data_IF_540194195844
#
_entry.id   IF_540194195844
#
_cell.length_a   1.000
_cell.length_b   1.000
_cell.length_c   1.000
_cell.angle_alpha   90.00
_cell.angle_beta   90.00
_cell.angle_gamma   90.00
#
_symmetry.space_group_name_H-M   'P 1'
#
loop_
_entity.id
_entity.type
_entity.pdbx_description
1 polymer ?
#
# COMPACT_ATOMS: atom_id res chain seq x y z
N UNK A 1 2.05 -4.06 44.64
CA UNK A 1 3.00 -4.35 43.03
C UNK A 1 2.40 -4.04 41.87
N UNK A 2 2.69 -2.47 41.70
CA UNK A 2 2.08 -1.48 40.10
C UNK A 2 2.52 -2.18 39.44
N UNK A 3 2.21 -3.35 38.48
CA UNK A 3 3.14 -3.32 37.26
C UNK A 3 3.00 -2.31 36.24
N UNK A 4 4.12 -1.51 36.18
CA UNK A 4 4.37 -0.93 35.44
C UNK A 4 4.28 -1.23 33.63
N UNK A 5 3.61 -0.63 32.83
CA UNK A 5 3.88 -1.30 31.32
C UNK A 5 4.74 -1.45 30.94
N UNK A 6 5.02 -2.16 30.05
CA UNK A 6 6.56 -2.20 29.19
C UNK A 6 7.18 -1.46 28.40
N UNK A 7 5.91 -0.43 28.20
CA UNK A 7 6.34 0.92 27.41
C UNK A 7 7.61 1.58 28.45
N UNK A 8 7.73 1.59 29.51
CA UNK A 8 8.12 2.80 30.06
C UNK A 8 9.53 2.24 30.26
N UNK A 9 9.70 0.95 29.90
CA UNK A 9 11.30 0.79 30.17
C UNK A 9 11.92 0.84 28.71
N UNK A 10 11.39 0.76 27.46
CA UNK A 10 11.73 0.86 26.26
C UNK A 10 11.96 2.36 25.76
N UNK A 11 10.96 3.26 26.90
CA UNK A 11 11.03 4.28 26.38
C UNK A 11 12.40 5.01 27.21
N UNK A 12 12.65 4.72 28.29
CA UNK A 12 14.12 4.71 29.23
C UNK A 12 15.55 4.39 28.90
N UNK A 13 15.60 3.40 27.99
CA UNK A 13 16.31 2.25 27.66
C UNK A 13 16.84 2.76 26.25
N UNK A 14 16.40 3.79 25.44
CA UNK A 14 16.19 4.13 24.26
C UNK A 14 17.34 5.10 24.09
N UNK A 15 19.19 4.92 24.03
CA UNK A 15 19.25 6.55 23.50
C UNK A 15 18.85 7.45 22.61
N UNK A 16 17.82 6.60 21.12
CA UNK A 16 17.61 7.27 20.20
C UNK A 16 16.69 8.40 20.43
N UNK A 17 15.91 8.27 21.67
CA UNK A 17 14.79 8.95 22.01
C UNK A 17 15.34 10.68 23.00
N UNK A 18 16.34 10.48 23.33
CA UNK A 18 17.31 11.48 23.89
C UNK A 18 18.08 12.05 23.65
N UNK A 19 18.34 11.66 22.24
CA UNK A 19 19.13 12.67 21.10
C UNK A 19 18.67 13.61 20.87
N UNK A 20 18.30 15.29 20.98
CA UNK A 20 17.95 16.23 20.23
C UNK A 20 18.48 16.19 18.82
N UNK A 21 18.13 15.00 18.45
CA UNK A 21 18.10 15.19 16.74
C UNK A 21 17.18 15.55 16.29
N UNK A 22 17.08 16.92 16.29
CA UNK A 22 16.60 17.89 15.28
C UNK A 22 16.63 17.72 14.12
N UNK A 23 15.79 17.33 12.81
CA UNK A 23 15.98 17.11 11.67
C UNK A 23 16.92 18.45 11.10
N UNK A 24 17.83 18.31 10.38
CA UNK A 24 18.66 19.53 9.62
C UNK A 24 17.59 20.01 9.01
N UNK A 25 17.66 21.82 9.28
CA UNK A 25 16.14 22.48 9.08
C UNK A 25 15.55 22.55 7.55
N UNK A 26 16.40 22.02 6.87
CA UNK A 26 16.13 22.22 5.37
C UNK A 26 14.86 21.58 4.94
N UNK A 27 14.94 19.97 5.53
CA UNK A 27 13.70 19.37 5.30
C UNK A 27 12.22 19.21 5.52
N UNK A 28 12.19 19.14 7.06
CA UNK A 28 11.23 19.12 7.63
C UNK A 28 10.40 20.30 7.89
N UNK A 29 8.96 20.64 7.42
CA UNK A 29 8.71 21.79 8.41
C UNK A 29 8.10 21.79 9.61
N UNK A 30 8.55 22.76 10.13
CA UNK A 30 8.16 22.08 11.87
C UNK A 30 6.07 21.71 12.10
N UNK A 31 5.60 22.01 10.96
CA UNK A 31 4.21 21.70 11.28
C UNK A 31 4.44 20.05 10.54
N UNK A 32 4.93 19.76 9.82
CA UNK A 32 4.67 18.60 9.11
C UNK A 32 5.67 17.60 10.54
N UNK A 33 6.51 18.13 11.21
CA UNK A 33 7.06 17.17 12.51
C UNK A 33 6.11 16.71 13.20
N UNK A 34 5.60 18.22 13.49
CA UNK A 34 4.21 17.97 14.71
C UNK A 34 3.27 17.12 14.23
N UNK A 35 2.50 17.35 13.01
CA UNK A 35 1.63 16.42 12.46
C UNK A 35 2.25 14.79 12.44
N UNK A 36 3.52 14.52 12.16
CA UNK A 36 3.88 13.24 11.82
C UNK A 36 4.54 12.60 12.89
N UNK A 37 4.38 13.21 14.21
CA UNK A 37 5.20 13.32 15.31
C UNK A 37 5.02 11.11 16.21
N UNK A 38 3.48 10.91 15.81
CA UNK A 38 3.47 9.51 15.56
C UNK A 38 4.08 8.63 15.11
N UNK A 39 4.45 8.90 13.59
CA UNK A 39 5.68 8.42 12.48
C UNK A 39 6.97 8.07 12.73
N UNK A 40 7.50 9.46 12.89
CA UNK A 40 8.55 9.38 13.47
C UNK A 40 8.97 8.34 14.85
N UNK A 41 8.24 8.87 16.38
CA UNK A 41 8.29 7.41 16.98
C UNK A 41 8.38 6.22 16.51
N UNK A 42 7.24 5.70 15.62
CA UNK A 42 6.89 4.15 14.92
C UNK A 42 8.24 3.87 14.53
N UNK A 43 8.92 4.83 13.47
CA UNK A 43 9.42 4.40 12.82
C UNK A 43 11.26 4.42 13.99
N UNK A 44 11.52 5.11 14.77
CA UNK A 44 12.56 5.04 15.13
C UNK A 44 12.36 3.90 15.97
N UNK A 45 11.27 3.42 17.02
CA UNK A 45 11.12 2.16 17.18
C UNK A 45 11.22 0.94 16.26
N UNK A 46 10.66 0.74 15.39
CA UNK A 46 11.02 -0.21 14.16
C UNK A 46 12.42 -0.47 13.87
N UNK A 47 13.01 1.04 13.00
CA UNK A 47 13.79 0.26 12.39
C UNK A 47 15.70 0.49 12.92
N UNK A 48 15.47 0.56 14.53
CA UNK A 48 16.46 1.05 15.50
C UNK A 48 17.31 2.17 15.27
N UNK A 49 16.46 3.04 14.08
CA UNK A 49 17.03 4.11 13.81
C UNK A 49 16.46 5.88 14.31
N UNK A 50 17.10 6.75 13.37
CA UNK A 50 16.12 8.52 13.51
C UNK A 50 14.99 8.24 12.91
N UNK A 51 13.99 8.07 13.65
CA UNK A 51 12.86 8.06 12.75
C UNK A 51 12.27 9.29 12.00
N UNK A 52 12.85 10.70 12.28
CA UNK A 52 12.95 11.96 11.77
C UNK A 52 13.68 11.45 10.10
N UNK A 53 14.95 11.15 10.16
CA UNK A 53 15.59 10.64 8.64
C UNK A 53 14.56 9.42 7.96
N UNK A 54 14.25 8.37 8.45
CA UNK A 54 12.87 7.43 7.77
C UNK A 54 12.35 8.21 7.33
N UNK A 55 11.48 9.49 7.53
CA UNK A 55 10.51 10.04 7.15
C UNK A 55 11.18 10.90 6.43
N UNK A 56 11.96 11.60 6.09
CA UNK A 56 13.20 12.70 4.87
C UNK A 56 13.35 11.03 3.48
N UNK A 57 13.77 9.86 4.05
CA UNK A 57 14.08 9.37 3.15
C UNK A 57 12.32 8.59 2.22
N UNK A 58 11.65 8.91 2.96
CA UNK A 58 10.34 8.10 2.56
C UNK A 58 9.70 9.73 1.35
N UNK A 59 10.00 10.71 2.09
CA UNK A 59 10.22 11.45 0.64
C UNK A 59 10.56 11.44 -0.53
N UNK A 60 11.53 11.16 -0.69
CA UNK A 60 11.56 10.32 -2.24
C UNK A 60 11.45 9.02 -2.74
N UNK A 61 10.36 8.42 -1.96
CA UNK A 61 9.89 7.17 -2.16
C UNK A 61 8.31 7.68 -3.08
N UNK A 62 8.41 6.48 -4.48
CA UNK A 62 7.17 6.43 -5.69
C UNK A 62 6.46 5.46 -5.38
N UNK A 63 5.10 5.73 -4.92
CA UNK A 63 4.06 4.43 -5.35
C UNK A 63 3.13 4.80 -6.19
N UNK A 64 2.96 3.20 -6.66
CA UNK A 64 2.24 3.33 -7.90
C UNK A 64 0.90 2.86 -7.31
N UNK A 65 -0.29 3.77 -7.54
CA UNK A 65 -1.66 3.20 -7.19
C UNK A 65 -2.73 3.15 -8.57
N UNK A 66 -3.01 2.12 -8.62
CA UNK A 66 -3.51 1.80 -10.13
C UNK A 66 -5.12 2.48 -10.31
N UNK A 67 -6.12 1.97 -9.05
CA UNK A 67 -6.98 2.63 -9.31
C UNK A 67 -7.29 4.16 -7.53
N UNK A 68 -7.57 4.74 -8.05
CA UNK A 68 -7.67 5.94 -6.37
C UNK A 68 -9.09 6.21 -6.47
N UNK A 69 -9.71 5.07 -6.42
CA UNK A 69 -11.37 5.25 -5.72
C UNK A 69 -11.13 4.35 -4.38
N UNK A 70 -12.05 4.56 -3.35
CA UNK A 70 -12.46 4.07 -2.34
C UNK A 70 -10.64 3.24 -1.44
N UNK A 71 -10.61 2.62 -1.76
CA UNK A 71 -9.24 1.95 -0.90
C UNK A 71 -8.18 2.50 -1.21
N UNK A 72 -8.30 3.08 -2.57
CA UNK A 72 -7.29 3.77 -3.42
C UNK A 72 -6.42 4.71 -2.96
N UNK A 73 -7.94 5.60 -2.78
CA UNK A 73 -7.55 7.07 -1.76
C UNK A 73 -7.35 6.81 -0.69
N UNK A 74 -7.87 5.60 0.04
CA UNK A 74 -7.52 5.80 1.59
C UNK A 74 -6.18 5.33 2.02
N UNK A 75 -5.56 4.60 0.25
CA UNK A 75 -3.97 4.14 0.70
C UNK A 75 -2.80 5.38 0.44
N UNK A 76 -4.01 6.28 -0.46
CA UNK A 76 -2.59 7.26 -0.97
C UNK A 76 -2.92 8.64 0.18
N UNK A 77 -4.19 8.98 1.15
CA UNK A 77 -4.37 9.59 1.87
C UNK A 77 -3.41 9.39 3.20
N UNK A 78 -3.37 8.07 3.46
CA UNK A 78 -2.55 7.14 4.54
C UNK A 78 -1.05 7.64 4.37
N UNK A 79 -0.45 7.43 2.92
CA UNK A 79 0.69 7.41 2.64
C UNK A 79 1.48 8.79 2.47
N UNK A 80 0.49 9.83 2.52
CA UNK A 80 0.79 11.36 2.50
C UNK A 80 1.05 11.75 4.15
N UNK A 81 -0.06 11.24 4.74
CA UNK A 81 0.06 11.11 6.01
C UNK A 81 1.53 10.56 6.80
N UNK A 82 2.03 9.85 6.49
CA UNK A 82 3.25 8.92 6.63
C UNK A 82 4.59 9.40 6.00
N UNK A 83 3.94 10.23 5.02
CA UNK A 83 5.67 11.21 4.83
C UNK A 83 5.92 10.86 3.14
N UNK A 84 5.41 9.57 2.78
CA UNK A 84 5.62 9.09 1.28
C UNK A 84 5.73 10.58 0.45
N UNK A 85 6.52 10.63 -0.58
CA UNK A 85 6.60 12.17 -1.46
C UNK A 85 5.80 12.00 -2.43
N UNK A 86 5.39 10.94 -3.07
CA UNK A 86 5.22 10.62 -4.81
C UNK A 86 4.25 9.48 -4.50
N UNK A 87 2.90 9.77 -5.11
CA UNK A 87 2.14 8.68 -5.57
C UNK A 87 1.87 8.93 -7.18
N UNK A 88 1.97 8.14 -8.01
CA UNK A 88 1.74 7.91 -9.32
C UNK A 88 0.68 6.96 -9.78
N UNK A 89 -0.56 7.58 -10.68
CA UNK A 89 -1.00 6.76 -10.68
C UNK A 89 -1.64 6.93 -12.75
N UNK A 90 -2.54 5.31 -12.93
CA UNK A 90 -2.54 5.81 -14.67
C UNK A 90 -4.43 5.87 -14.82
N UNK A 91 -5.10 6.00 -13.36
CA UNK A 91 -6.96 6.40 -13.25
C UNK A 91 -6.82 7.56 -13.70
N UNK A 92 -7.55 7.86 -14.88
CA UNK A 92 -8.05 9.11 -15.72
C UNK A 92 -9.13 9.06 -15.18
N UNK A 93 -9.86 8.38 -14.52
CA UNK A 93 -11.53 8.56 -13.86
C UNK A 93 -11.75 10.03 -13.52
N UNK A 94 -13.50 10.01 -13.81
CA UNK A 94 -13.76 11.27 -12.59
C UNK A 94 -14.27 10.84 -11.45
N UNK A 95 -14.14 11.34 -10.36
CA UNK A 95 -15.22 11.40 -9.18
C UNK A 95 -16.64 11.56 -9.77
N UNK A 96 -17.09 10.37 -9.17
CA UNK A 96 -18.54 10.04 -9.90
C UNK A 96 -19.30 9.91 -8.22
N UNK A 97 -20.94 10.18 -8.51
CA UNK A 97 -21.97 9.99 -7.27
C UNK A 97 -20.97 8.60 -5.93
N UNK A 98 -21.00 7.96 -6.75
CA UNK A 98 -20.42 6.57 -6.00
C UNK A 98 -19.38 6.61 -4.94
N UNK A 99 -18.31 7.57 -5.65
CA UNK A 99 -16.76 8.19 -4.62
C UNK A 99 -17.16 8.89 -3.73
N UNK A 100 -18.21 9.65 -3.44
CA UNK A 100 -18.62 10.20 -2.78
C UNK A 100 -18.98 10.04 -1.45
N UNK A 101 -18.77 10.89 -0.12
CA UNK A 101 -18.62 9.95 1.42
C UNK A 101 -17.86 10.90 2.45
N UNK A 102 -18.20 10.49 3.56
CA UNK A 102 -17.43 11.65 4.50
C UNK A 102 -16.21 10.67 4.74
N UNK A 103 -15.62 9.68 4.59
CA UNK A 103 -14.51 9.23 4.27
C UNK A 103 -14.37 8.51 2.87
N UNK A 104 -14.29 9.71 1.86
CA UNK A 104 -14.41 9.19 0.36
C UNK A 104 -13.87 10.30 0.16
N UNK A 105 -14.32 10.80 -1.15
CA UNK A 105 -14.76 12.55 -1.94
C UNK A 105 -15.55 13.21 -1.43
N UNK A 106 -15.32 14.87 -1.13
CA UNK A 106 -16.50 15.52 -0.90
C UNK A 106 -17.00 15.97 -1.85
N UNK A 107 -18.16 16.22 -2.05
CA UNK A 107 -19.00 16.50 -3.30
C UNK A 107 -18.42 17.85 -4.00
N UNK A 108 -17.82 18.59 -4.00
CA UNK A 108 -17.33 19.93 -4.08
C UNK A 108 -16.16 19.28 -5.15
N UNK A 109 -15.85 18.06 -5.54
CA UNK A 109 -14.56 17.67 -6.19
C UNK A 109 -15.83 16.40 -7.33
N UNK A 110 -16.69 16.53 -7.31
CA UNK A 110 -17.47 15.86 -8.24
C UNK A 110 -17.28 16.26 -9.31
N UNK A 111 -17.15 14.98 -10.72
CA UNK A 111 -16.92 15.01 -12.08
C UNK A 111 -15.58 15.53 -12.11
N UNK A 112 -14.30 16.16 -10.62
CA UNK A 112 -13.01 16.00 -11.12
C UNK A 112 -12.52 15.21 -11.35
N UNK A 113 -10.93 14.91 -12.09
CA UNK A 113 -10.06 13.99 -12.54
C UNK A 113 -9.84 13.55 -11.21
N UNK A 114 -9.73 12.05 -10.86
CA UNK A 114 -9.23 11.83 -9.43
C UNK A 114 -8.01 12.14 -8.78
N UNK A 115 -7.63 12.14 -9.92
CA UNK A 115 -5.70 12.34 -9.15
C UNK A 115 -5.58 14.18 -8.79
N UNK A 116 -6.40 15.05 -9.50
CA UNK A 116 -6.55 16.34 -9.17
C UNK A 116 -7.03 16.57 -7.96
N UNK A 117 -8.74 15.51 -7.58
CA UNK A 117 -9.12 15.43 -6.36
C UNK A 117 -8.42 15.28 -5.05
N UNK A 118 -7.64 14.17 -5.45
CA UNK A 118 -6.44 13.85 -4.08
C UNK A 118 -5.37 15.18 -3.89
N UNK A 119 -4.85 15.91 -5.31
CA UNK A 119 -3.95 16.47 -4.82
C UNK A 119 -4.91 17.78 -4.38
N UNK A 120 -6.17 18.30 -4.40
CA UNK A 120 -6.90 19.24 -4.03
C UNK A 120 -6.97 19.15 -2.08
N UNK A 121 -7.31 17.47 -2.61
CA UNK A 121 -7.57 16.93 -0.86
C UNK A 121 -5.86 17.52 0.33
N UNK A 122 -5.25 17.30 -0.66
CA UNK A 122 -3.62 17.33 0.12
C UNK A 122 -2.99 18.86 0.21
N UNK A 123 -3.68 19.79 -0.04
CA UNK A 123 -3.24 21.16 -0.74
C UNK A 123 -3.45 21.96 0.86
N UNK A 124 -3.55 21.78 1.57
CA UNK A 124 -3.73 22.05 2.89
C UNK A 124 -2.84 21.31 4.46
N UNK A 125 -2.43 19.63 3.59
CA UNK A 125 -1.42 18.85 4.67
C UNK A 125 0.09 19.79 4.29
N UNK A 126 0.77 19.56 5.69
CA UNK A 126 2.15 19.60 5.89
C UNK A 126 2.80 18.94 5.07
N UNK A 127 2.41 17.78 4.65
CA UNK A 127 3.43 17.07 3.64
C UNK A 127 2.37 17.08 2.28
N UNK A 128 3.43 17.65 1.84
CA UNK A 128 3.28 18.00 0.36
C UNK A 128 3.47 16.73 -0.74
N UNK A 129 2.81 15.65 -1.03
CA UNK A 129 2.93 14.72 -1.57
C UNK A 129 2.74 15.15 -2.96
N UNK A 130 3.58 14.67 -4.30
CA UNK A 130 3.59 14.81 -5.76
C UNK A 130 2.51 13.81 -6.04
N UNK A 131 1.42 14.22 -6.10
CA UNK A 131 0.28 13.17 -7.21
C UNK A 131 0.71 13.69 -9.05
N UNK A 132 1.25 12.54 -9.46
CA UNK A 132 1.91 12.35 -10.27
C UNK A 132 0.83 11.44 -11.56
N UNK A 133 -0.12 12.02 -12.61
CA UNK A 133 -0.68 11.16 -13.75
C UNK A 133 0.33 10.41 -14.66
N UNK A 134 -0.09 8.89 -14.66
CA UNK A 134 0.95 7.74 -15.39
C UNK A 134 1.52 8.04 -16.84
N UNK A 135 0.67 8.69 -17.73
CA UNK A 135 0.75 9.44 -18.59
C UNK A 135 1.78 10.32 -19.05
N UNK A 136 1.99 11.27 -17.76
CA UNK A 136 3.18 11.60 -17.75
C UNK A 136 4.45 11.60 -17.64
N UNK A 137 4.43 10.28 -17.14
CA UNK A 137 6.34 9.51 -16.68
C UNK A 137 6.38 8.69 -18.12
N UNK A 138 7.96 9.19 -17.98
CA UNK A 138 8.97 9.32 -19.44
C UNK A 138 9.27 7.25 -18.71
N UNK A 139 10.03 6.62 -19.59
CA UNK A 139 10.51 5.12 -19.55
C UNK A 139 11.38 5.41 -17.98
N UNK A 140 12.42 6.17 -18.14
CA UNK A 140 13.13 6.89 -16.77
C UNK A 140 12.36 7.04 -15.51
N UNK A 141 11.03 7.34 -15.63
CA UNK A 141 10.74 8.02 -14.08
C UNK A 141 9.60 6.53 -13.99
N UNK A 142 9.07 5.68 -15.08
CA UNK A 142 8.75 4.50 -14.40
C UNK A 142 9.76 3.16 -13.42
N UNK A 143 11.31 3.38 -14.36
CA UNK A 143 11.88 2.95 -13.41
C UNK A 143 12.40 3.32 -11.57
N UNK A 144 11.47 4.35 -11.44
CA UNK A 144 12.10 5.10 -10.10
C UNK A 144 9.85 4.81 -9.28
N UNK A 145 9.61 3.76 -10.10
CA UNK A 145 8.57 3.48 -9.04
C UNK A 145 9.34 2.32 -7.73
N UNK A 146 8.60 2.56 -6.72
CA UNK A 146 9.49 1.75 -5.35
C UNK A 146 8.68 0.49 -5.28
N UNK A 147 7.22 0.58 -5.36
CA UNK A 147 6.26 -0.36 -5.38
C UNK A 147 4.73 0.59 -5.79
N UNK A 148 4.28 -0.60 -6.15
CA UNK A 148 3.20 -0.75 -6.89
C UNK A 148 1.78 -1.39 -6.30
N UNK A 149 0.47 -0.92 -5.63
CA UNK A 149 -0.49 -0.95 -4.97
C UNK A 149 -1.74 -1.26 -6.47
N UNK A 150 -2.39 -2.75 -6.30
CA UNK A 150 -3.59 -2.96 -7.05
C UNK A 150 -5.03 -3.32 -5.98
N UNK A 151 -6.06 -2.57 -6.77
CA UNK A 151 -7.34 -2.51 -5.81
C UNK A 151 -8.00 -3.42 -7.27
N UNK A 152 -8.32 -4.32 -6.88
CA UNK A 152 -9.11 -5.76 -6.75
C UNK A 152 -10.26 -5.56 -6.59
N UNK A 153 -11.48 -6.13 -7.53
CA UNK A 153 -12.95 -6.34 -7.10
C UNK A 153 -13.18 -7.67 -7.22
N UNK A 154 -13.63 -9.06 -6.61
CA UNK A 154 -13.32 -9.97 -6.88
C UNK A 154 -11.98 -10.53 -7.41
N UNK A 155 -11.75 -10.55 -9.02
CA UNK A 155 -10.68 -10.65 -9.88
C UNK A 155 -10.36 -9.78 -10.28
N UNK A 156 -8.56 -9.81 -10.28
CA UNK A 156 -7.64 -8.95 -10.80
C UNK A 156 -7.10 -9.26 -11.98
N UNK A 157 -7.02 -8.43 -12.86
CA UNK A 157 -6.82 -9.07 -14.27
C UNK A 157 -5.19 -8.90 -14.11
N UNK A 158 -4.94 -9.94 -14.54
CA UNK A 158 -3.52 -10.23 -14.95
C UNK A 158 -2.44 -9.34 -15.66
N UNK A 159 -2.93 -8.60 -17.03
CA UNK A 159 -2.52 -7.13 -17.52
C UNK A 159 -1.83 -5.95 -16.37
N UNK A 160 -2.87 -6.49 -15.05
CA UNK A 160 -2.69 -5.75 -14.07
C UNK A 160 -1.09 -5.32 -13.27
N UNK A 161 -0.94 -6.76 -13.08
CA UNK A 161 0.03 -7.10 -11.88
C UNK A 161 1.31 -7.62 -12.96
N UNK A 162 1.01 -7.83 -13.80
CA UNK A 162 2.29 -8.34 -14.93
C UNK A 162 3.50 -7.80 -15.31
N UNK A 163 2.96 -6.01 -15.33
CA UNK A 163 3.76 -5.52 -16.02
C UNK A 163 4.78 -4.97 -14.95
N UNK A 164 4.48 -4.95 -13.12
CA UNK A 164 5.54 -4.81 -12.53
C UNK A 164 6.14 -6.07 -12.24
N UNK A 165 5.82 -7.90 -11.98
CA UNK A 165 6.45 -8.38 -12.63
C UNK A 165 7.98 -8.76 -13.47
N UNK A 166 7.44 -7.95 -14.89
CA UNK A 166 8.37 -8.09 -15.86
C UNK A 166 9.22 -6.65 -15.63
N UNK A 167 9.06 -5.47 -14.68
CA UNK A 167 10.11 -4.58 -14.41
C UNK A 167 10.48 -4.49 -13.16
N UNK A 168 10.56 -5.77 -12.67
CA UNK A 168 11.02 -5.72 -10.90
C UNK A 168 10.48 -5.13 -10.11
N UNK A 169 9.62 -4.75 -10.20
CA UNK A 169 8.90 -3.70 -9.14
C UNK A 169 7.93 -4.70 -8.38
N UNK A 170 8.25 -4.33 -6.82
CA UNK A 170 7.85 -5.36 -5.76
C UNK A 170 6.08 -4.52 -5.51
N UNK A 171 5.32 -5.36 -5.37
CA UNK A 171 3.73 -4.99 -5.54
C UNK A 171 2.74 -5.65 -4.58
N UNK A 172 1.81 -5.40 -4.14
CA UNK A 172 0.47 -6.01 -3.37
C UNK A 172 -0.65 -5.34 -4.12
N UNK A 173 -1.48 -6.69 -3.70
CA UNK A 173 -3.32 -6.22 -4.42
C UNK A 173 -4.09 -6.30 -3.13
N UNK A 174 -4.85 -5.11 -2.96
CA UNK A 174 -6.06 -5.34 -2.16
C UNK A 174 -6.94 -5.81 -2.68
N UNK A 175 -7.94 -7.19 -2.37
CA UNK A 175 -8.68 -7.26 -3.40
C UNK A 175 -10.04 -7.46 -2.00
N UNK A 176 -11.62 -6.80 -3.21
CA UNK A 176 -12.55 -6.88 -2.00
C UNK A 176 -13.51 -7.85 -2.48
N UNK A 177 -14.20 -8.86 -1.74
CA UNK A 177 -15.16 -9.82 -2.44
C UNK A 177 -16.44 -9.74 -1.96
N UNK A 178 -17.27 -10.36 -2.31
CA UNK A 178 -19.01 -10.64 -1.50
C UNK A 178 -18.61 -10.81 0.13
N UNK A 179 -17.47 -11.41 0.31
CA UNK A 179 -17.95 -11.91 1.91
C UNK A 179 -16.87 -11.46 2.30
N UNK A 180 -15.60 -11.24 1.72
CA UNK A 180 -13.85 -10.90 2.23
C UNK A 180 -13.54 -9.90 1.41
N UNK A 181 -12.44 -9.47 2.07
CA UNK A 181 -11.79 -8.37 1.83
C UNK A 181 -10.25 -8.69 2.37
N UNK A 182 -9.49 -8.77 1.46
CA UNK A 182 -7.88 -8.85 1.37
C UNK A 182 -6.81 -7.90 1.15
N UNK A 183 -5.63 -8.37 1.62
CA UNK A 183 -4.50 -7.43 1.30
C UNK A 183 -3.58 -8.57 1.21
N UNK A 184 -2.87 -8.93 -0.11
CA UNK A 184 -1.78 -9.89 -0.51
C UNK A 184 -0.97 -10.03 0.63
N UNK A 185 0.14 -11.10 0.84
CA UNK A 185 1.49 -10.59 0.77
C UNK A 185 2.22 -9.79 -0.08
N UNK A 186 3.32 -9.02 0.38
CA UNK A 186 3.93 -8.12 -0.59
C UNK A 186 4.80 -9.17 -1.81
N UNK A 187 4.39 -8.87 -3.12
CA UNK A 187 5.00 -9.91 -4.05
C UNK A 187 6.43 -9.27 -4.38
N UNK A 188 7.29 -9.51 -4.15
CA UNK A 188 8.72 -9.17 -4.61
C UNK A 188 9.04 -10.14 -5.56
N UNK A 189 9.17 -9.90 -6.96
CA UNK A 189 9.68 -10.48 -8.33
C UNK A 189 10.95 -11.56 -7.92
N UNK A 190 10.69 -12.47 -8.14
CA UNK A 190 11.96 -13.39 -7.97
C UNK A 190 12.24 -14.17 -6.73
N UNK A 191 10.83 -13.68 -5.60
CA UNK A 191 10.98 -14.19 -4.75
C UNK A 191 9.27 -14.72 -4.30
N UNK A 192 9.27 -16.14 -3.69
CA UNK A 192 7.74 -16.44 -3.74
C UNK A 192 6.91 -16.53 -4.84
N UNK A 193 5.25 -16.77 -4.32
CA UNK A 193 4.68 -16.77 -4.94
C UNK A 193 3.94 -15.68 -5.59
N UNK A 194 3.75 -15.12 -6.86
CA UNK A 194 2.97 -14.24 -7.49
C UNK A 194 1.39 -14.54 -8.10
N UNK A 195 0.83 -13.58 -7.92
CA UNK A 195 -0.31 -13.35 -8.15
C UNK A 195 -0.90 -14.00 -9.16
N UNK A 196 0.00 -14.63 -10.01
CA UNK A 196 -0.41 -15.88 -11.18
C UNK A 196 -0.86 -16.85 -10.93
N UNK A 197 0.34 -17.60 -9.68
CA UNK A 197 0.38 -18.10 -9.03
C UNK A 197 -0.98 -18.89 -8.11
N UNK A 198 -1.62 -17.58 -7.60
CA UNK A 198 -2.71 -17.82 -6.66
C UNK A 198 -3.98 -17.97 -7.72
N UNK A 199 -3.83 -17.69 -9.18
CA UNK A 199 -4.85 -17.89 -9.84
C UNK A 199 -4.61 -19.24 -10.39
N UNK A 200 -3.82 -19.63 -10.36
CA UNK A 200 -3.65 -21.27 -11.12
C UNK A 200 -4.10 -22.23 -9.90
N UNK A 201 -3.73 -22.09 -8.93
CA UNK A 201 -4.21 -22.33 -7.81
C UNK A 201 -5.48 -22.11 -7.45
N UNK A 202 -6.34 -21.47 -7.81
CA UNK A 202 -7.63 -21.41 -7.88
C UNK A 202 -8.20 -22.66 -8.83
N UNK A 203 -7.43 -22.11 -9.99
CA UNK A 203 -8.16 -22.97 -11.27
C UNK A 203 -7.66 -24.68 -10.93
N UNK A 204 -6.86 -24.49 -9.98
CA UNK A 204 -6.62 -26.38 -9.64
C UNK A 204 -7.60 -26.62 -8.81
N UNK A 205 -8.19 -25.61 -7.33
CA UNK A 205 -9.37 -25.80 -6.73
C UNK A 205 -10.61 -26.19 -7.22
N UNK A 206 -11.09 -25.66 -8.76
CA UNK A 206 -12.24 -25.30 -9.21
C UNK A 206 -11.79 -25.06 -10.29
N UNK A 207 -11.86 -26.04 -11.42
CA UNK A 207 -11.73 -25.95 -12.79
C UNK A 207 -12.78 -24.68 -13.60
N UNK A 208 -13.69 -24.86 -13.22
CA UNK A 208 -14.67 -23.61 -13.58
C UNK A 208 -14.11 -21.85 -13.40
N UNK A 209 -13.15 -21.79 -12.66
CA UNK A 209 -12.62 -20.66 -12.00
C UNK A 209 -11.86 -19.87 -13.50
N UNK A 210 -11.97 -20.09 -14.21
CA UNK A 210 -11.53 -19.51 -15.86
C UNK A 210 -12.53 -18.56 -16.31
N UNK A 211 -13.68 -19.50 -16.40
CA UNK A 211 -15.37 -19.22 -16.97
C UNK A 211 -15.90 -17.84 -15.76
N UNK A 212 -16.03 -18.36 -14.88
CA UNK A 212 -16.40 -17.60 -13.41
C UNK A 212 -15.32 -16.26 -13.59
N UNK A 213 -13.76 -16.09 -13.60
CA UNK A 213 -13.11 -14.74 -13.77
C UNK A 213 -13.21 -14.25 -15.02
N UNK A 214 -13.21 -14.61 -15.90
CA UNK A 214 -13.98 -14.04 -16.94
C UNK A 214 -15.71 -13.23 -16.97
N UNK A 215 -16.64 -13.92 -16.34
CA UNK A 215 -17.21 -12.94 -16.04
C UNK A 215 -17.34 -11.57 -15.04
N UNK A 216 -16.55 -11.87 -14.09
CA UNK A 216 -16.40 -11.16 -12.63
C UNK A 216 -15.39 -10.09 -13.03
N UNK A 217 -14.39 -10.26 -13.83
CA UNK A 217 -13.13 -9.01 -14.93
C UNK A 217 -14.24 -7.88 -15.41
N UNK A 218 -15.50 -8.58 -15.78
CA UNK A 218 -16.44 -7.21 -16.75
C UNK A 218 -17.38 -6.28 -15.69
N UNK A 219 -17.36 -7.17 -14.15
CA UNK A 219 -18.41 -6.41 -13.34
C UNK A 219 -17.58 -5.49 -12.94
N UNK A 220 -18.74 -3.74 -12.99
CA UNK A 220 -17.87 -2.89 -12.17
C UNK A 220 -18.48 -2.45 -10.92
N UNK A 221 -18.82 -3.60 -10.17
CA UNK A 221 -19.35 -2.98 -9.08
C UNK A 221 -18.47 -2.75 -7.94
N UNK A 222 -18.55 -2.54 -7.12
CA UNK A 222 -17.50 -1.82 -5.94
C UNK A 222 -18.20 -2.64 -4.83
N UNK A 223 -17.21 -3.34 -3.98
CA UNK A 223 -17.40 -4.17 -2.73
C UNK A 223 -16.84 -3.73 -1.98
N UNK A 224 -16.19 -2.37 -1.76
CA UNK A 224 -15.04 -1.61 -0.79
C UNK A 224 -16.10 -1.27 -0.12
N UNK A 225 -16.93 -1.70 1.28
CA UNK A 225 -17.33 -1.10 2.05
C UNK A 225 -16.37 0.07 3.02
N UNK A 226 -17.16 0.95 3.52
CA UNK A 226 -16.39 2.11 4.34
C UNK A 226 -15.43 1.18 5.51
N UNK A 227 -15.70 0.02 5.87
CA UNK A 227 -15.03 -0.33 7.45
C UNK A 227 -14.02 -1.32 6.09
N UNK A 228 -14.54 -2.17 5.65
CA UNK A 228 -13.44 -3.18 4.92
C UNK A 228 -12.44 -2.11 4.43
N UNK A 229 -12.51 -1.45 3.23
CA UNK A 229 -11.65 -0.18 2.96
C UNK A 229 -10.37 0.11 3.89
N UNK A 230 -11.20 0.94 4.53
CA UNK A 230 -10.34 1.42 5.73
C UNK A 230 -9.68 0.36 6.34
N UNK A 231 -9.84 -0.69 6.51
CA UNK A 231 -9.03 -1.67 7.21
C UNK A 231 -7.92 -2.34 6.28
N UNK A 232 -8.18 -2.67 5.21
CA UNK A 232 -7.30 -2.75 4.11
C UNK A 232 -6.10 -1.83 3.73
N UNK A 233 -6.84 -0.86 3.36
CA UNK A 233 -5.95 0.22 3.73
C UNK A 233 -4.97 0.54 4.54
N UNK A 234 -5.14 0.94 5.69
CA UNK A 234 -3.96 0.73 6.44
C UNK A 234 -3.40 -0.37 7.24
N UNK A 235 -3.47 -1.56 6.85
CA UNK A 235 -3.17 -2.49 6.63
C UNK A 235 -1.59 -2.83 5.86
N UNK A 236 -2.54 -1.99 4.29
CA UNK A 236 -1.37 -2.10 3.08
C UNK A 236 -0.09 -0.86 3.51
N UNK A 237 -0.68 0.41 4.00
CA UNK A 237 0.12 1.14 4.12
C UNK A 237 1.34 0.59 4.98
N UNK A 238 0.49 -0.44 6.48
CA UNK A 238 1.91 -0.81 6.89
C UNK A 238 3.01 -1.62 6.37
N UNK A 239 2.33 -2.05 5.76
CA UNK A 239 3.06 -3.43 5.05
C UNK A 239 4.09 -2.44 3.77
N UNK A 240 3.62 -1.47 3.49
CA UNK A 240 3.99 -0.54 1.96
C UNK A 240 5.27 0.16 2.86
N UNK A 241 5.33 0.59 4.15
CA UNK A 241 6.09 1.57 4.71
C UNK A 241 7.22 0.37 5.32
N UNK A 242 6.65 -0.46 5.77
CA UNK A 242 7.96 -1.56 6.12
C UNK A 242 9.29 -2.50 5.24
N UNK A 243 8.53 -1.82 3.60
CA UNK A 243 9.25 -1.91 2.84
C UNK A 243 9.98 -0.79 2.25
N UNK A 244 9.42 0.42 2.54
CA UNK A 244 9.95 1.46 2.15
C UNK A 244 10.87 1.45 3.30
N UNK A 245 10.40 1.42 4.24
CA UNK A 245 11.56 2.02 5.51
C UNK A 245 13.18 0.49 5.39
N UNK A 246 13.27 -0.12 4.69
CA UNK A 246 14.12 -1.46 5.15
C UNK A 246 15.89 -0.85 4.77
N UNK A 247 16.11 -0.13 5.86
CA UNK A 247 17.39 0.43 5.35
C UNK A 247 18.53 -0.33 6.10
N UNK A 248 18.29 -1.65 5.78
CA UNK A 248 19.56 -2.40 5.32
C UNK A 248 19.78 -3.52 7.03
N UNK A 249 18.91 -4.02 7.07
CA UNK A 249 18.82 -5.45 7.45
C UNK A 249 17.27 -5.62 8.80
N UNK A 250 16.20 -4.93 8.35
CA UNK A 250 15.24 -6.19 8.68
C UNK A 250 14.58 -7.01 8.14
N UNK A 251 14.76 -8.90 8.63
CA UNK A 251 14.74 -9.76 8.27
C UNK A 251 13.28 -9.72 7.73
N UNK A 252 12.87 -9.38 5.94
CA UNK A 252 11.64 -8.93 5.66
C UNK A 252 10.69 -10.58 5.25
N UNK A 253 11.38 -11.01 5.45
CA UNK A 253 10.92 -12.61 5.12
C UNK A 253 9.55 -13.35 5.90
N UNK A 254 9.37 -13.03 7.28
CA UNK A 254 7.93 -13.37 7.85
C UNK A 254 6.53 -12.60 7.48
N UNK A 255 6.80 -11.24 7.27
CA UNK A 255 5.93 -10.41 7.39
C UNK A 255 5.52 -9.85 5.61
N UNK A 256 6.53 -9.88 5.00
CA UNK A 256 6.00 -9.80 3.39
C UNK A 256 5.50 -10.87 2.87
N UNK A 257 5.63 -12.16 3.51
CA UNK A 257 5.21 -13.48 2.52
C UNK A 257 3.59 -13.77 3.60
N UNK A 258 3.15 -13.41 4.28
CA UNK A 258 1.68 -13.17 4.61
C UNK A 258 0.98 -12.09 4.21
N UNK A 259 0.17 -12.16 3.61
CA UNK A 259 -1.29 -11.17 3.41
C UNK A 259 -2.01 -11.71 4.87
N UNK A 260 -3.28 -11.37 4.47
CA UNK A 260 -4.53 -11.30 5.38
C UNK A 260 -5.77 -11.19 4.73
N UNK A 261 -7.14 -11.85 5.26
CA UNK A 261 -7.58 -11.96 4.46
C UNK A 261 -8.85 -11.63 6.22
N UNK A 262 -9.55 -10.81 5.97
CA UNK A 262 -10.85 -10.05 6.61
C UNK A 262 -12.20 -10.95 6.33
N UNK A 263 -13.14 -11.58 6.94
CA UNK A 263 -14.61 -12.24 6.83
C UNK A 263 -15.35 -11.17 7.59
N UNK A 264 -15.84 -10.81 5.96
CA UNK A 264 -17.00 -9.44 6.53
C UNK A 264 -17.88 -9.66 7.40
N UNK A 265 -18.89 -11.15 7.79
CA UNK A 265 -19.35 -11.12 8.02
C UNK A 265 -19.21 -11.66 9.61
N UNK A 266 -17.89 -11.95 10.02
CA UNK A 266 -17.85 -12.11 11.82
C UNK A 266 -16.66 -10.89 11.95
N UNK A 267 -15.52 -10.57 11.09
CA UNK A 267 -15.10 -9.32 11.55
C UNK A 267 -13.43 -10.34 11.76
N UNK A 268 -13.32 -11.77 11.39
CA UNK A 268 -12.15 -12.55 11.57
C UNK A 268 -11.54 -12.46 10.89
N UNK A 269 -10.47 -12.05 11.54
CA UNK A 269 -8.73 -11.76 10.44
C UNK A 269 -7.96 -13.39 10.51
N UNK A 270 -7.51 -13.51 8.77
CA UNK A 270 -7.28 -14.94 9.04
C UNK A 270 -5.55 -14.58 7.94
N UNK A 271 -3.93 -15.06 8.23
CA UNK A 271 -3.60 -15.62 7.60
C UNK A 271 -4.00 -15.58 5.52
N UNK A 272 -3.24 -15.21 4.80
CA UNK A 272 -3.39 -15.18 3.32
C UNK A 272 -1.76 -15.93 3.06
N UNK A 273 -1.94 -17.12 2.38
CA UNK A 273 -0.44 -17.05 1.50
C UNK A 273 -1.33 -18.19 0.77
N UNK A 274 -0.27 -18.55 -0.55
CA UNK A 274 -0.66 -19.88 -1.47
C UNK A 274 0.79 -19.98 -1.86
N UNK A 275 0.71 -20.92 -2.63
CA UNK A 275 2.60 -21.81 -2.82
C UNK A 275 2.74 -21.36 -4.00
N UNK A 276 4.04 -21.57 -4.63
CA UNK A 276 4.62 -21.26 -5.67
C UNK A 276 3.97 -22.27 -7.14
N UNK A 277 3.22 -21.86 -8.11
CA UNK A 277 2.98 -23.10 -8.76
C UNK A 277 3.82 -23.46 -10.34
N UNK A 278 4.01 -24.70 -10.48
CA UNK A 278 4.38 -25.83 -10.99
C UNK A 278 4.92 -24.73 -12.57
N UNK A 279 3.27 -24.20 -13.08
CA UNK A 279 3.24 -23.57 -14.49
C UNK A 279 3.80 -22.09 -14.29
N UNK A 280 4.00 -21.07 -13.26
CA UNK A 280 4.70 -20.25 -13.16
C UNK A 280 6.28 -20.29 -13.35
N UNK A 281 6.44 -19.25 -13.87
CA UNK A 281 7.76 -18.54 -14.46
C UNK A 281 8.38 -17.77 -13.44
N UNK A 282 7.43 -16.75 -12.46
CA UNK A 282 7.95 -15.48 -11.60
C UNK A 282 9.21 -16.35 -10.83
N UNK A 283 9.57 -17.86 -10.23
CA UNK A 283 10.87 -18.21 -9.72
C UNK A 283 12.02 -17.99 -10.54
N UNK A 284 12.04 -17.92 -11.59
CA UNK A 284 12.80 -18.01 -12.95
C UNK A 284 13.85 -16.66 -12.92
N UNK A 285 12.99 -15.51 -12.58
CA UNK A 285 13.30 -13.80 -12.47
C UNK A 285 14.71 -13.65 -11.66
N UNK A 286 14.71 -14.48 -10.34
CA UNK A 286 15.73 -14.46 -9.69
C UNK A 286 17.13 -15.01 -9.85
N UNK A 287 17.38 -15.66 -10.79
CA UNK A 287 18.88 -15.93 -11.75
C UNK A 287 19.39 -14.70 -12.14
N UNK A 288 19.74 -13.83 -12.22
CA UNK A 288 20.41 -12.50 -12.54
C UNK A 288 21.03 -11.59 -12.07
#
# INVERSE_FOLDING_TARGET
>A
AKTLFPYTTLFRSSPLLLKDSRPTADSLTEDFVAGAFAEIIRASLLNSSDGATVLMERKFRTVHIDDLSGAGLATALGLASAGVGRVVSHDQSLVEAKDLGPSAYPSQLLGKPKIQAISALLASSPNQMSLVPGHKLTARNLEAIDLAVIIGQQVIEPRRYVQWLNRDVPHLAINFDVDSASVSPLIVPGRGPCLYCLEQSRINEDASWPVVASQLVTNQNRLDDSASRLFCAGLAIQKILAHLDDVGGFNPTENELVGYRLALASGAITELSWPEHEACSCHLAASK
#
